data_IF_399603275514
#
_entry.id   IF_399603275514
#
_cell.length_a   1.000
_cell.length_b   1.000
_cell.length_c   1.000
_cell.angle_alpha   90.00
_cell.angle_beta   90.00
_cell.angle_gamma   90.00
#
_symmetry.space_group_name_H-M   'P 1'
#
loop_
_entity.id
_entity.type
_entity.pdbx_description
1 polymer ?
#
# COMPACT_ATOMS: atom_id res chain seq x y z
N UNK A 1 -46.74 30.00 -11.14
CA UNK A 1 -46.00 28.66 -11.46
C UNK A 1 -44.85 29.45 -10.41
N UNK A 2 -45.01 28.79 -9.24
CA UNK A 2 -44.21 29.61 -8.29
C UNK A 2 -42.80 29.20 -8.05
N UNK A 3 -42.03 30.04 -7.92
CA UNK A 3 -40.48 30.10 -7.83
C UNK A 3 -40.08 29.30 -6.76
N UNK A 4 -40.95 29.22 -5.36
CA UNK A 4 -40.59 28.63 -4.28
C UNK A 4 -40.06 27.69 -4.26
N UNK A 5 -40.86 27.00 -5.42
CA UNK A 5 -40.61 24.97 -5.41
C UNK A 5 -38.73 25.10 -5.83
N UNK A 6 -38.39 25.18 -6.43
CA UNK A 6 -37.01 25.31 -6.72
C UNK A 6 -35.51 25.58 -5.88
N UNK A 7 -36.22 25.79 -4.29
CA UNK A 7 -34.75 26.19 -3.47
C UNK A 7 -35.16 24.80 -2.75
N UNK A 8 -35.97 23.77 -2.85
CA UNK A 8 -35.83 22.59 -1.77
C UNK A 8 -35.04 21.01 -2.71
N UNK A 9 -34.72 21.38 -3.94
CA UNK A 9 -34.35 20.39 -4.96
C UNK A 9 -32.70 20.46 -4.84
N UNK A 10 -32.39 21.51 -4.44
CA UNK A 10 -30.80 21.84 -4.51
C UNK A 10 -29.69 20.82 -3.84
N UNK A 11 -29.80 20.77 -2.04
CA UNK A 11 -29.46 20.13 -0.97
C UNK A 11 -29.96 18.32 -1.29
N UNK A 12 -30.53 17.86 -2.11
CA UNK A 12 -30.75 16.32 -2.24
C UNK A 12 -29.53 16.00 -3.26
N UNK A 13 -29.21 16.62 -3.93
CA UNK A 13 -28.33 16.60 -5.15
C UNK A 13 -26.73 16.80 -5.03
N UNK A 14 -26.33 16.86 -4.04
CA UNK A 14 -24.75 17.03 -3.36
C UNK A 14 -24.78 15.68 -2.41
N UNK A 15 -25.73 15.04 -1.65
CA UNK A 15 -25.37 13.74 -1.20
C UNK A 15 -24.75 12.73 -2.26
N UNK A 16 -24.72 12.37 -3.46
CA UNK A 16 -24.08 10.94 -4.04
C UNK A 16 -23.57 12.02 -5.37
N UNK A 17 -22.20 11.78 -4.85
CA UNK A 17 -20.88 11.86 -5.33
C UNK A 17 -19.74 11.95 -4.80
N UNK A 18 -19.78 11.27 -3.28
CA UNK A 18 -19.34 10.21 -2.96
C UNK A 18 -19.25 9.27 -3.45
N UNK A 19 -18.64 9.23 -4.87
CA UNK A 19 -18.64 8.02 -6.42
C UNK A 19 -17.66 7.21 -5.32
N UNK A 20 -18.46 6.05 -5.06
CA UNK A 20 -17.30 4.83 -4.74
C UNK A 20 -16.52 4.39 -5.58
N UNK A 21 -15.46 5.34 -5.59
CA UNK A 21 -13.96 4.81 -6.45
C UNK A 21 -13.66 3.58 -6.15
N UNK A 22 -14.10 2.36 -6.43
CA UNK A 22 -13.69 1.04 -6.35
C UNK A 22 -11.90 0.86 -6.47
N UNK A 23 -11.09 1.80 -6.06
CA UNK A 23 -9.90 1.37 -6.57
C UNK A 23 -9.70 0.24 -6.44
N UNK A 24 -8.73 -0.04 -7.51
CA UNK A 24 -7.86 -1.29 -7.72
C UNK A 24 -7.86 -2.34 -6.59
N UNK A 25 -8.52 -3.55 -6.30
CA UNK A 25 -8.21 -4.36 -5.34
C UNK A 25 -6.49 -4.43 -5.01
N UNK A 26 -5.96 -4.83 -5.61
CA UNK A 26 -4.46 -4.38 -6.13
C UNK A 26 -3.60 -3.59 -6.62
N UNK A 27 -3.68 -2.37 -5.61
CA UNK A 27 -2.73 -0.88 -6.09
C UNK A 27 -1.54 -0.63 -4.88
N UNK A 28 -0.39 0.25 -5.06
CA UNK A 28 0.33 0.42 -4.27
C UNK A 28 -0.66 1.63 -3.87
N UNK A 29 -0.26 2.37 -2.26
CA UNK A 29 -1.00 2.34 -1.55
C UNK A 29 0.31 3.64 -0.81
N UNK A 30 -0.25 4.21 -0.54
CA UNK A 30 0.80 6.24 0.02
C UNK A 30 0.43 5.35 1.49
N UNK A 31 1.08 6.14 2.53
CA UNK A 31 1.15 6.75 3.89
C UNK A 31 -0.30 7.07 4.42
N UNK A 32 -1.17 7.48 3.56
CA UNK A 32 -2.57 7.60 3.71
C UNK A 32 -3.68 6.60 3.35
N UNK A 33 -3.33 5.76 2.34
CA UNK A 33 -3.89 4.47 2.01
C UNK A 33 -4.57 4.72 1.10
N UNK A 34 -4.37 6.03 0.16
CA UNK A 34 -4.88 6.11 -1.14
C UNK A 34 -3.85 5.66 -1.56
N UNK A 35 -4.84 5.00 -3.44
CA UNK A 35 -3.84 4.70 -4.36
C UNK A 35 -3.14 5.65 -5.01
N UNK A 36 -2.03 5.24 -5.50
CA UNK A 36 -0.62 5.85 -6.04
C UNK A 36 -0.38 5.15 -7.17
N UNK A 37 0.46 5.48 -8.32
CA UNK A 37 0.89 4.68 -9.49
C UNK A 37 1.99 4.16 -8.85
N UNK A 38 3.27 4.87 -8.04
CA UNK A 38 4.51 4.08 -7.71
C UNK A 38 4.75 4.61 -6.25
N UNK A 39 5.52 3.96 -5.41
CA UNK A 39 6.36 4.74 -4.54
C UNK A 39 7.48 4.34 -4.41
N UNK A 40 8.25 4.54 -3.55
CA UNK A 40 9.86 4.48 -3.03
C UNK A 40 10.34 4.39 -2.07
N UNK A 41 10.53 3.29 -1.44
CA UNK A 41 11.01 3.60 0.23
C UNK A 41 12.26 2.92 0.51
N UNK A 42 13.29 3.87 1.25
CA UNK A 42 14.63 3.63 1.81
C UNK A 42 14.65 3.45 3.10
N UNK A 43 14.77 1.64 3.51
CA UNK A 43 14.46 1.69 4.68
C UNK A 43 16.06 1.92 5.20
N UNK A 44 16.03 2.59 6.52
CA UNK A 44 17.03 2.89 7.37
C UNK A 44 18.15 1.24 8.27
N UNK A 45 19.40 2.26 8.51
CA UNK A 45 20.24 0.85 9.29
C UNK A 45 19.54 0.99 10.75
N UNK A 46 19.85 0.11 11.50
CA UNK A 46 19.43 -0.16 12.64
C UNK A 46 20.45 0.16 13.53
N UNK A 47 20.82 1.97 13.64
CA UNK A 47 21.58 3.23 14.18
C UNK A 47 20.84 3.92 14.52
N UNK A 48 19.94 4.30 14.06
CA UNK A 48 18.20 4.94 14.12
C UNK A 48 17.60 5.10 15.57
N UNK A 49 17.21 5.59 16.07
CA UNK A 49 15.73 5.62 17.27
C UNK A 49 14.69 4.73 16.67
N UNK A 50 14.78 4.46 15.55
CA UNK A 50 13.41 3.14 15.17
C UNK A 50 14.37 2.10 15.12
N UNK A 51 15.25 2.01 15.27
CA UNK A 51 15.82 -0.14 15.54
C UNK A 51 16.02 -0.53 13.82
N UNK A 52 16.33 0.55 12.96
CA UNK A 52 16.04 0.04 11.72
C UNK A 52 14.60 -0.09 11.13
N UNK A 53 13.40 0.16 11.76
CA UNK A 53 12.21 -0.08 11.53
C UNK A 53 11.82 1.43 10.21
N UNK A 54 12.61 2.45 10.84
CA UNK A 54 12.03 3.61 9.98
C UNK A 54 12.71 3.47 8.63
N UNK A 55 12.46 4.69 7.81
CA UNK A 55 12.10 4.68 6.82
C UNK A 55 12.09 6.18 5.95
N UNK A 56 13.09 6.24 4.70
CA UNK A 56 12.74 7.91 3.60
C UNK A 56 11.28 6.97 2.47
N UNK A 57 10.62 7.92 1.99
CA UNK A 57 9.41 7.61 1.26
C UNK A 57 9.37 8.28 0.35
N UNK A 58 8.52 8.67 -0.62
CA UNK A 58 8.66 8.96 -2.02
C UNK A 58 7.28 8.11 -2.91
N UNK A 59 6.50 9.20 -3.64
CA UNK A 59 6.06 9.03 -4.36
C UNK A 59 5.29 10.17 -5.09
N UNK A 60 4.29 10.02 -6.08
CA UNK A 60 4.24 10.99 -6.94
C UNK A 60 3.66 12.29 -6.47
N UNK A 61 3.21 12.71 -5.07
CA UNK A 61 2.51 13.28 -4.33
C UNK A 61 3.85 13.82 -3.06
N UNK A 62 4.36 13.50 -3.48
CA UNK A 62 5.41 14.16 -2.49
C UNK A 62 6.71 14.51 -3.64
N UNK A 63 7.22 16.12 -2.82
CA UNK A 63 7.89 16.74 -3.11
C UNK A 63 9.42 16.27 -2.97
N UNK A 64 9.54 15.10 -3.60
CA UNK A 64 11.38 14.56 -2.85
C UNK A 64 11.14 13.72 -1.78
N UNK A 65 12.30 12.97 -1.29
CA UNK A 65 12.48 12.02 -0.02
C UNK A 65 11.88 12.98 1.10
N UNK A 66 10.75 12.41 1.95
CA UNK A 66 9.79 12.89 3.16
C UNK A 66 10.41 11.43 4.08
N UNK A 67 10.11 11.69 5.58
CA UNK A 67 10.30 10.56 6.44
C UNK A 67 9.30 10.15 6.74
N UNK A 68 9.25 8.46 6.28
CA UNK A 68 7.91 7.67 6.49
C UNK A 68 7.47 8.17 8.14
N UNK A 69 5.72 8.30 7.88
CA UNK A 69 5.05 8.26 9.02
C UNK A 69 4.54 7.51 10.01
N UNK A 70 5.11 5.68 9.49
CA UNK A 70 4.63 5.19 10.26
C UNK A 70 6.51 3.79 10.73
N UNK A 71 6.25 3.24 10.79
CA UNK A 71 7.03 2.00 11.05
C UNK A 71 7.32 1.16 9.68
N UNK A 72 8.15 0.23 9.34
CA UNK A 72 7.87 -0.58 7.95
C UNK A 72 7.30 -1.48 8.50
N UNK A 73 7.20 -2.34 9.54
CA UNK A 73 6.67 -3.04 9.83
C UNK A 73 4.85 -2.63 10.77
N UNK A 74 3.88 -1.69 10.35
CA UNK A 74 3.26 -1.38 10.63
C UNK A 74 2.25 -1.83 9.62
N UNK A 75 1.06 -2.32 9.85
CA UNK A 75 0.00 -2.82 8.80
C UNK A 75 -0.67 -1.34 8.30
N UNK A 76 -0.31 0.05 9.03
CA UNK A 76 -0.89 0.98 8.33
C UNK A 76 0.49 1.97 7.04
N UNK A 77 1.57 1.25 7.24
CA UNK A 77 2.23 1.88 6.20
C UNK A 77 2.23 1.72 4.88
N UNK A 78 3.08 2.52 4.34
CA UNK A 78 2.53 2.00 3.01
C UNK A 78 2.89 0.57 2.14
N UNK A 79 3.96 -0.05 2.75
CA UNK A 79 3.97 -1.32 2.36
C UNK A 79 3.08 -2.08 3.53
N UNK A 80 2.28 -1.80 4.56
CA UNK A 80 1.87 -2.51 5.05
C UNK A 80 0.08 -2.55 4.53
N UNK A 81 -0.50 -1.21 4.26
CA UNK A 81 -1.35 -1.03 2.97
C UNK A 81 -1.47 -1.54 1.61
N UNK A 82 -0.55 -1.68 0.96
CA UNK A 82 -0.35 -2.36 0.08
C UNK A 82 -0.20 -3.84 0.00
N UNK A 83 0.48 -4.49 0.91
CA UNK A 83 -0.04 -6.04 1.05
C UNK A 83 -1.02 -6.45 1.70
N UNK A 84 -2.02 -5.47 2.14
CA UNK A 84 -3.30 -5.85 3.06
C UNK A 84 -4.46 -6.87 1.57
N UNK A 85 -4.25 -6.50 0.53
CA UNK A 85 -4.99 -7.41 -0.55
C UNK A 85 -4.32 -8.99 -0.05
N UNK A 86 -3.37 -9.17 -0.36
CA UNK A 86 -2.63 -10.04 -0.10
C UNK A 86 -2.86 -11.42 1.72
N UNK A 87 -2.78 -10.11 2.21
CA UNK A 87 -2.54 -10.67 3.65
C UNK A 87 -4.33 -11.26 4.37
N UNK A 88 -5.13 -10.06 3.23
CA UNK A 88 -6.77 -10.17 3.49
C UNK A 88 -7.15 -11.49 2.56
N UNK A 89 -6.02 -12.06 1.44
CA UNK A 89 -6.44 -13.56 0.79
C UNK A 89 -6.24 -14.69 1.53
N UNK A 90 -4.91 -14.59 2.55
CA UNK A 90 -4.29 -15.91 3.19
C UNK A 90 -5.19 -15.85 4.00
N UNK A 91 -5.81 -15.21 4.61
CA UNK A 91 -6.77 -15.15 6.43
C UNK A 91 -7.74 -15.69 5.40
N UNK A 92 -8.45 -14.88 4.63
CA UNK A 92 -10.42 -15.09 4.19
C UNK A 92 -10.31 -16.15 2.77
N UNK A 93 -9.49 -16.08 2.02
CA UNK A 93 -9.63 -17.06 0.71
C UNK A 93 -10.39 -16.18 -0.23
N UNK A 94 -10.15 -15.05 -0.40
CA UNK A 94 -10.71 -14.56 -1.79
C UNK A 94 -10.77 -15.36 -2.74
N UNK A 95 -11.83 -15.05 -3.39
CA UNK A 95 -11.89 -15.44 -4.74
C UNK A 95 -11.16 -14.61 -5.85
N UNK A 96 -11.00 -15.02 -6.86
CA UNK A 96 -10.16 -14.61 -7.72
C UNK A 96 -9.16 -13.26 -7.48
N UNK A 97 -7.79 -13.96 -6.72
CA UNK A 97 -7.26 -13.44 -6.22
C UNK A 97 -5.81 -14.32 -6.19
N UNK A 98 -4.86 -13.49 -7.15
CA UNK A 98 -3.74 -14.88 -7.02
C UNK A 98 -2.35 -13.58 -6.49
N UNK A 99 -1.83 -14.55 -6.17
CA UNK A 99 -0.28 -13.74 -6.40
C UNK A 99 1.32 -14.87 -6.63
N UNK A 100 2.82 -14.12 -6.72
CA UNK A 100 3.53 -14.92 -6.66
C UNK A 100 4.75 -14.67 -5.64
N UNK A 101 5.42 -15.10 -4.68
CA UNK A 101 6.80 -14.71 -4.29
C UNK A 101 7.07 -15.40 -4.72
N UNK A 102 8.80 -14.78 -4.25
CA UNK A 102 9.92 -15.45 -4.37
C UNK A 102 11.09 -14.92 -3.36
N UNK A 103 12.05 -15.86 -3.13
CA UNK A 103 13.13 -15.54 -2.03
C UNK A 103 14.34 -15.69 -2.49
N UNK A 104 15.51 -15.44 -2.87
CA UNK A 104 16.15 -16.53 -2.94
C UNK A 104 17.32 -17.08 -2.15
N UNK A 105 17.17 -16.59 -0.56
CA UNK A 105 17.15 -17.29 0.52
C UNK A 105 15.99 -18.62 1.08
N UNK A 106 16.25 -19.93 0.23
CA UNK A 106 15.52 -20.87 1.19
C UNK A 106 15.64 -21.00 2.48
N UNK A 107 14.52 -21.88 3.08
CA UNK A 107 14.15 -22.49 3.93
C UNK A 107 15.76 -23.40 4.65
N UNK A 108 15.99 -23.40 5.90
CA UNK A 108 17.03 -24.32 6.20
C UNK A 108 17.02 -25.45 5.74
N UNK A 109 16.30 -26.25 5.70
CA UNK A 109 15.97 -27.47 5.02
C UNK A 109 16.52 -28.06 3.54
N UNK A 110 16.79 -27.17 3.27
CA UNK A 110 17.05 -26.81 1.52
C UNK A 110 18.24 -26.57 1.69
N UNK A 111 19.15 -27.14 0.13
CA UNK A 111 20.50 -26.51 -0.17
C UNK A 111 20.15 -25.00 -0.49
N UNK A 112 21.87 -24.47 0.25
CA UNK A 112 21.74 -22.58 -0.19
C UNK A 112 21.63 -22.23 -1.65
N UNK A 113 21.30 -21.28 -1.99
CA UNK A 113 20.93 -21.28 -3.80
C UNK A 113 22.56 -20.45 -4.03
N UNK A 114 22.55 -21.19 -5.50
CA UNK A 114 24.16 -20.71 -6.30
C UNK A 114 24.49 -19.45 -5.68
N UNK A 115 25.71 -18.37 -5.32
CA UNK A 115 25.81 -17.15 -5.29
C UNK A 115 26.08 -16.57 -7.31
N UNK A 116 26.01 -17.25 -7.71
CA UNK A 116 25.45 -16.88 -8.85
C UNK A 116 24.26 -16.56 -9.58
N UNK A 117 22.97 -16.96 -8.49
CA UNK A 117 21.56 -16.35 -8.93
C UNK A 117 21.73 -14.82 -7.97
N UNK A 118 20.39 -14.49 -8.47
CA UNK A 118 20.04 -13.13 -8.49
C UNK A 118 19.73 -12.57 -6.47
N UNK A 119 20.26 -12.34 -5.93
CA UNK A 119 20.08 -11.91 -4.47
C UNK A 119 19.36 -10.77 -4.53
N UNK A 120 17.58 -11.32 -4.60
CA UNK A 120 16.61 -10.30 -5.12
C UNK A 120 15.44 -11.76 -4.09
N UNK A 121 14.18 -10.52 -3.58
CA UNK A 121 12.87 -11.17 -2.82
C UNK A 121 11.98 -10.14 -3.59
N UNK A 122 10.69 -10.83 -4.04
CA UNK A 122 9.54 -10.02 -4.18
C UNK A 122 8.05 -10.83 -4.38
N UNK A 123 7.03 -9.81 -4.53
CA UNK A 123 5.97 -10.28 -4.86
C UNK A 123 5.64 -10.09 -5.97
#
# INVERSE_FOLDING_TARGET
MDAVWMLLIWPVMIFVHSGLTAGAAVSCRNEQGESVDWFILYKLPDHDEGRGLRYLYMDDHTNGWVYGKKLVNDSKSAVGQTLQPFLSYIHKKTVDFGYLLYNDQPPKSFKPAPSSFGHSKGK
#
